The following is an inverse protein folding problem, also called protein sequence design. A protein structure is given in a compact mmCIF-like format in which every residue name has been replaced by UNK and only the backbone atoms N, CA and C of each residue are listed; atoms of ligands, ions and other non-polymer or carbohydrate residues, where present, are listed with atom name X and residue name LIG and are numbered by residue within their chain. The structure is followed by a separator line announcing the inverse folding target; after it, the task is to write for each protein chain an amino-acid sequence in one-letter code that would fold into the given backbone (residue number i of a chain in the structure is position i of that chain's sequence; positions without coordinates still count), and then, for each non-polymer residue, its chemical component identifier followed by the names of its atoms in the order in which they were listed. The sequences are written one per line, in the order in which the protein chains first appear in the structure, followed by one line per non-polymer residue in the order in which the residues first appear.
data_IF_635541108209
#
_entry.id   IF_635541108209
#
_cell.length_a   1.000
_cell.length_b   1.000
_cell.length_c   1.000
_cell.angle_alpha   90.00
_cell.angle_beta   90.00
_cell.angle_gamma   90.00
#
_symmetry.space_group_name_H-M   'P 1'
#
loop_
_entity.id
_entity.type
_entity.pdbx_description
1 polymer ?
#
# COMPACT_ATOMS: atom_id res chain seq x y z
N UNK A 1 4.98 -19.87 11.14
CA UNK A 1 4.14 -18.68 10.57
C UNK A 1 4.74 -18.70 9.54
N UNK A 2 4.22 -19.11 7.97
CA UNK A 2 4.56 -18.21 6.88
C UNK A 2 3.65 -16.67 6.53
N UNK A 3 4.40 -15.90 6.13
CA UNK A 3 4.17 -14.42 5.96
C UNK A 3 4.92 -13.69 4.42
N UNK A 4 3.92 -13.38 3.49
CA UNK A 4 4.04 -12.87 2.61
C UNK A 4 4.05 -10.89 2.63
N UNK A 5 5.45 -10.36 2.69
CA UNK A 5 5.32 -9.14 2.48
C UNK A 5 5.42 -8.29 0.83
N UNK A 6 4.03 -7.84 0.30
CA UNK A 6 3.88 -7.21 -0.64
C UNK A 6 4.36 -5.66 -0.81
N UNK A 7 5.16 -4.85 -1.73
CA UNK A 7 5.89 -3.18 -1.38
C UNK A 7 5.20 -3.08 -3.08
N UNK A 8 3.72 -2.58 -3.63
CA UNK A 8 3.71 -1.84 -4.73
C UNK A 8 3.77 -0.83 -4.88
N UNK A 9 4.64 -0.32 -5.95
CA UNK A 9 4.35 1.09 -6.36
C UNK A 9 3.37 1.86 -7.07
N UNK A 10 2.60 2.92 -6.72
CA UNK A 10 1.90 3.65 -7.62
C UNK A 10 2.20 5.03 -7.83
N UNK A 11 1.91 5.03 -9.56
CA UNK A 11 2.57 6.25 -10.42
C UNK A 11 1.52 7.35 -9.67
N UNK A 12 1.68 7.86 -8.22
CA UNK A 12 0.46 8.99 -7.99
C UNK A 12 0.84 8.94 -6.73
N UNK A 13 1.57 10.70 -6.09
CA UNK A 13 2.22 10.81 -4.89
C UNK A 13 1.98 12.04 -4.39
N UNK A 14 0.90 12.84 -5.18
CA UNK A 14 0.14 14.01 -4.88
C UNK A 14 -1.38 14.09 -4.48
N UNK A 15 -2.17 13.42 -5.27
CA UNK A 15 -3.42 13.06 -4.98
C UNK A 15 -4.06 12.20 -3.97
N UNK A 16 -3.78 12.91 -2.44
CA UNK A 16 -4.27 12.38 -1.38
C UNK A 16 -5.59 11.23 -1.33
N UNK A 17 -6.63 12.16 -2.33
CA UNK A 17 -7.58 11.41 -2.21
C UNK A 17 -7.54 9.59 -3.11
N UNK A 18 -6.98 10.04 -3.79
CA UNK A 18 -6.12 8.84 -4.90
C UNK A 18 -6.07 7.96 -4.12
N UNK A 19 -4.60 8.07 -3.14
CA UNK A 19 -3.90 7.16 -2.44
C UNK A 19 -4.99 6.87 -1.52
N UNK A 20 -5.48 7.57 -0.47
CA UNK A 20 -6.35 7.17 0.21
C UNK A 20 -7.39 5.82 0.08
N UNK A 21 -7.75 6.17 -1.51
CA UNK A 21 -8.37 4.65 -1.48
C UNK A 21 -7.82 3.72 -2.23
N UNK A 22 -6.55 3.71 -2.63
CA UNK A 22 -5.61 2.77 -2.59
C UNK A 22 -5.23 2.11 -1.62
N UNK A 23 -4.63 2.89 -0.15
CA UNK A 23 -4.68 2.04 1.03
C UNK A 23 -5.83 1.61 1.69
N UNK A 24 -6.72 2.39 1.63
CA UNK A 24 -8.50 1.46 2.15
C UNK A 24 -8.86 0.10 1.24
N UNK A 25 -8.64 0.17 0.26
CA UNK A 25 -8.81 -0.83 -0.68
C UNK A 25 -7.75 -2.48 -0.21
N UNK A 26 -6.70 -2.56 -0.20
CA UNK A 26 -5.95 -3.04 0.60
C UNK A 26 -6.22 -3.45 1.96
N UNK A 27 -6.26 -2.70 2.84
CA UNK A 27 -6.69 -2.18 3.89
C UNK A 27 -8.07 -3.31 4.51
N UNK A 28 -9.00 -3.18 3.37
CA UNK A 28 -10.09 -3.99 3.48
C UNK A 28 -10.28 -5.75 2.98
N UNK A 29 -8.76 -6.13 2.22
CA UNK A 29 -9.14 -7.55 2.57
C UNK A 29 -8.16 -7.85 3.85
N UNK A 30 -9.26 -9.29 3.86
CA UNK A 30 -9.28 -10.05 4.95
C UNK A 30 -7.62 -10.70 5.07
N UNK A 31 -7.58 -11.04 6.91
CA UNK A 31 -5.49 -11.20 6.63
C UNK A 31 -4.92 -10.60 6.47
N UNK A 32 -4.90 -9.07 5.44
CA UNK A 32 -3.83 -8.39 5.52
C UNK A 32 -3.50 -7.26 6.37
N UNK A 33 -2.40 -7.11 6.36
CA UNK A 33 -2.12 -5.59 7.62
C UNK A 33 -1.63 -4.62 6.91
N UNK A 34 -1.54 -3.32 6.50
CA UNK A 34 -1.10 -2.37 5.96
C UNK A 34 0.16 -2.14 7.15
N UNK A 35 1.25 -1.95 6.68
CA UNK A 35 2.55 -1.57 7.52
C UNK A 35 3.22 -0.12 7.54
N UNK A 36 3.17 0.33 6.48
CA UNK A 36 3.75 1.72 5.57
C UNK A 36 2.93 2.28 4.89
N UNK A 37 2.96 3.78 4.64
CA UNK A 37 2.65 4.13 2.90
C UNK A 37 3.31 5.56 2.99
N UNK A 38 4.34 5.29 2.01
CA UNK A 38 5.48 6.36 1.86
C UNK A 38 5.12 6.99 0.37
N UNK A 39 4.60 8.41 0.61
CA UNK A 39 4.49 8.94 -0.55
C UNK A 39 5.27 10.47 -0.87
N UNK A 40 5.70 10.32 -1.93
CA UNK A 40 6.77 11.18 -2.49
C UNK A 40 6.07 12.19 -3.82
N UNK A 41 6.44 13.66 -3.25
CA UNK A 41 5.47 13.82 -4.52
C UNK A 41 6.07 14.66 -5.67
N UNK A 42 7.82 14.65 -5.41
CA UNK A 42 8.30 15.57 -6.21
C UNK A 42 8.70 14.19 -7.26
N UNK A 43 8.54 13.34 -7.50
CA UNK A 43 8.66 11.36 -8.47
C UNK A 43 7.05 11.35 -8.47
N UNK A 44 5.69 11.87 -7.79
CA UNK A 44 4.82 11.44 -8.38
C UNK A 44 4.62 9.65 -8.31
N UNK A 45 5.11 9.16 -6.59
CA UNK A 45 5.14 8.02 -6.25
C UNK A 45 4.67 7.86 -5.09
N UNK A 46 3.88 6.79 -4.95
CA UNK A 46 3.49 6.23 -3.60
C UNK A 46 4.12 4.51 -3.37
N UNK A 47 4.81 4.20 -2.25
CA UNK A 47 5.18 2.81 -1.70
C UNK A 47 4.44 2.84 -0.95
N UNK A 48 2.97 1.46 -0.83
CA UNK A 48 2.65 1.03 0.30
C UNK A 48 3.31 -0.43 0.43
N UNK A 49 3.41 -1.37 1.90
CA UNK A 49 4.40 -1.62 2.44
C UNK A 49 2.85 -2.95 3.05
N UNK A 50 2.89 -3.88 2.85
CA UNK A 50 1.73 -4.46 3.47
C UNK A 50 2.04 -6.02 3.33
N UNK A 51 1.61 -6.91 4.61
CA UNK A 51 1.71 -8.43 4.69
C UNK A 51 0.68 -9.23 4.68
N UNK A 52 0.74 -10.18 4.50
CA UNK A 52 -0.56 -11.38 4.53
C UNK A 52 0.07 -12.50 4.69
N UNK A 53 -1.15 -13.71 4.98
CA UNK A 53 -0.79 -14.94 4.72
C UNK A 53 -0.41 -15.59 3.16
N UNK A 54 0.27 -16.27 3.24
CA UNK A 54 0.62 -16.89 1.32
C UNK A 54 -0.85 -17.39 0.91
N UNK A 55 -1.34 -17.64 -0.47
CA UNK A 55 -2.44 -17.96 -0.81
C UNK A 55 -2.39 -19.35 -0.85
#
# INVERSE_FOLDING_TARGET
MKIIECVPNFSEGKNKKTINKIVESISKIKNIKVLDVRSDKDHNRTVVTFIGNPP
#
